data_IF_323359019520
#
_entry.id   IF_323359019520
#
_cell.length_a   1.000
_cell.length_b   1.000
_cell.length_c   1.000
_cell.angle_alpha   90.00
_cell.angle_beta   90.00
_cell.angle_gamma   90.00
#
_symmetry.space_group_name_H-M   'P 1'
#
loop_
_entity.id
_entity.type
_entity.pdbx_description
1 polymer ?
#
# COMPACT_ATOMS: atom_id res chain seq x y z
N UNK A 1 -12.65 -23.13 -7.86
CA UNK A 1 -11.48 -23.06 -7.76
C UNK A 1 -11.20 -22.83 -5.73
N UNK A 2 -12.35 -22.10 -5.76
CA UNK A 2 -12.62 -21.43 -4.19
C UNK A 2 -12.99 -22.49 -3.32
N UNK A 3 -13.82 -23.47 -2.94
CA UNK A 3 -14.34 -24.94 -1.95
C UNK A 3 -12.61 -25.75 -2.11
N UNK A 4 -11.59 -25.68 -3.00
CA UNK A 4 -10.66 -26.33 -2.83
C UNK A 4 -10.14 -25.79 -1.95
N UNK A 5 -9.88 -24.47 -1.63
CA UNK A 5 -9.08 -23.75 -0.61
C UNK A 5 -9.62 -23.14 0.42
N UNK A 6 -10.82 -23.12 0.82
CA UNK A 6 -11.18 -22.49 1.78
C UNK A 6 -11.16 -23.19 3.32
N UNK A 7 -10.66 -24.27 3.29
CA UNK A 7 -10.61 -25.22 4.76
C UNK A 7 -11.45 -25.67 5.47
N UNK A 8 -12.82 -25.75 4.91
CA UNK A 8 -14.03 -25.64 6.03
C UNK A 8 -14.06 -27.39 5.91
N UNK A 9 -13.31 -28.54 5.52
CA UNK A 9 -13.33 -29.55 5.68
C UNK A 9 -13.32 -30.26 4.43
N UNK A 10 -14.44 -29.71 3.71
CA UNK A 10 -15.27 -30.54 2.49
C UNK A 10 -14.48 -30.36 1.08
N UNK A 11 -14.28 -31.11 0.53
CA UNK A 11 -13.21 -31.27 -1.00
C UNK A 11 -12.55 -30.69 -1.37
N UNK A 12 -11.66 -30.09 0.35
CA UNK A 12 -10.39 -29.30 0.38
C UNK A 12 -9.36 -30.09 -0.13
N UNK A 13 -8.26 -28.90 -0.73
CA UNK A 13 -7.19 -29.56 -1.45
C UNK A 13 -6.32 -30.58 -0.31
N UNK A 14 -5.91 -31.68 -0.39
CA UNK A 14 -5.23 -32.66 0.47
C UNK A 14 -3.94 -32.20 0.73
N UNK A 15 -3.87 -32.23 2.02
CA UNK A 15 -2.63 -31.55 2.70
C UNK A 15 -2.59 -29.65 2.48
N UNK A 16 -4.11 -28.92 2.59
CA UNK A 16 -3.99 -27.71 2.90
C UNK A 16 -3.71 -27.57 4.68
N UNK A 17 -2.41 -26.83 4.59
CA UNK A 17 -2.19 -25.81 5.68
C UNK A 17 -3.13 -24.91 6.38
N UNK A 18 -3.16 -23.59 5.40
CA UNK A 18 -4.03 -22.67 5.71
C UNK A 18 -5.20 -22.54 4.46
N UNK A 19 -6.00 -22.05 5.02
CA UNK A 19 -6.93 -21.65 3.66
C UNK A 19 -6.61 -20.37 3.11
N UNK A 20 -7.06 -20.14 1.64
CA UNK A 20 -6.56 -18.54 0.70
C UNK A 20 -8.48 -18.28 1.11
N UNK A 21 -8.03 -16.96 1.90
CA UNK A 21 -9.10 -15.88 2.42
C UNK A 21 -8.69 -14.78 1.39
N UNK A 22 -8.01 -14.67 0.60
CA UNK A 22 -8.00 -13.22 0.14
C UNK A 22 -7.83 -13.55 -1.52
N UNK A 23 -8.70 -13.00 -2.29
CA UNK A 23 -8.88 -13.59 -3.77
C UNK A 23 -8.95 -12.25 -4.58
N UNK A 24 -7.71 -11.61 -5.20
CA UNK A 24 -8.29 -10.89 -6.05
C UNK A 24 -7.98 -11.02 -7.60
N UNK A 25 -9.22 -10.07 -7.92
CA UNK A 25 -10.04 -10.39 -9.41
C UNK A 25 -9.30 -10.02 -10.80
N UNK A 26 -8.29 -10.90 -11.36
CA UNK A 26 -7.39 -10.24 -12.35
C UNK A 26 -5.84 -9.08 -11.81
N UNK A 27 -5.47 -9.22 -12.87
CA UNK A 27 -4.28 -7.83 -12.78
C UNK A 27 -4.44 -6.89 -13.76
N UNK A 28 -4.42 -5.99 -13.67
CA UNK A 28 -4.20 -4.32 -14.08
C UNK A 28 -5.30 -4.80 -15.45
N UNK A 29 -6.45 -4.91 -15.30
CA UNK A 29 -7.98 -4.94 -16.49
C UNK A 29 -7.79 -3.39 -17.14
N UNK A 30 -7.22 -2.79 -16.91
CA UNK A 30 -7.47 -1.63 -17.48
C UNK A 30 -6.14 -1.57 -19.17
N UNK A 31 -4.89 -2.48 -18.73
CA UNK A 31 -3.84 -2.47 -19.75
C UNK A 31 -4.57 -3.58 -20.68
N UNK A 32 -4.27 -2.52 -21.88
CA UNK A 32 -4.94 -3.20 -23.28
C UNK A 32 -3.63 -3.31 -24.43
N UNK A 33 -4.14 -4.67 -25.16
CA UNK A 33 -3.04 -4.63 -26.44
C UNK A 33 -2.04 -4.96 -26.19
N UNK A 34 -1.10 -6.16 -25.90
CA UNK A 34 0.08 -6.27 -25.45
C UNK A 34 0.92 -8.09 -24.71
N UNK A 35 1.69 -7.76 -25.01
CA UNK A 35 2.15 -8.97 -23.80
C UNK A 35 2.23 -8.42 -22.55
N UNK A 36 2.16 -9.47 -21.75
CA UNK A 36 2.03 -9.11 -20.27
C UNK A 36 0.69 -8.60 -19.80
N UNK A 37 -0.71 -8.30 -20.79
CA UNK A 37 -1.59 -7.68 -19.92
C UNK A 37 -2.56 -9.32 -19.99
N UNK A 38 -3.14 -9.37 -18.70
CA UNK A 38 -3.85 -10.54 -18.59
C UNK A 38 -5.50 -10.28 -18.82
N UNK A 39 -6.05 -9.39 -18.76
CA UNK A 39 -7.32 -8.95 -19.32
C UNK A 39 -7.29 -8.49 -20.38
N UNK A 40 -8.30 -8.70 -21.38
CA UNK A 40 -8.58 -8.09 -22.70
C UNK A 40 -10.21 -7.97 -22.88
N UNK A 41 -10.40 -6.19 -22.65
CA UNK A 41 -12.10 -6.32 -22.89
C UNK A 41 -12.25 -4.76 -21.91
N UNK A 42 -13.50 -4.45 -22.59
CA UNK A 42 -13.75 -3.20 -21.72
C UNK A 42 -14.21 -2.87 -20.23
N UNK A 43 -14.29 -2.20 -19.50
CA UNK A 43 -14.79 -1.52 -18.19
C UNK A 43 -16.10 -2.30 -17.98
N UNK A 44 -16.74 -2.91 -18.73
CA UNK A 44 -18.54 -2.75 -18.52
C UNK A 44 -18.00 -5.09 -18.51
N UNK A 45 -17.11 -5.54 -19.13
CA UNK A 45 -16.32 -6.45 -19.18
C UNK A 45 -15.95 -7.28 -18.14
N UNK A 46 -15.11 -6.29 -17.23
CA UNK A 46 -14.21 -6.19 -16.46
C UNK A 46 -15.15 -6.17 -15.42
N UNK A 47 -16.07 -5.52 -15.05
CA UNK A 47 -17.55 -5.30 -13.90
C UNK A 47 -18.26 -6.49 -14.17
N UNK A 48 -18.41 -6.91 -15.46
CA UNK A 48 -19.34 -8.40 -15.31
C UNK A 48 -18.63 -9.46 -14.57
N UNK A 49 -17.20 -9.58 -15.19
CA UNK A 49 -15.94 -10.65 -14.69
C UNK A 49 -15.90 -10.20 -12.91
N UNK A 50 -15.85 -9.00 -12.58
CA UNK A 50 -16.03 -8.40 -10.61
C UNK A 50 -17.00 -9.18 -10.14
N UNK A 51 -18.68 -8.71 -10.88
CA UNK A 51 -19.89 -9.08 -10.24
C UNK A 51 -19.75 -10.95 -9.95
N UNK A 52 -19.51 -11.65 -10.92
CA UNK A 52 -19.26 -12.87 -10.74
C UNK A 52 -18.72 -13.50 -9.93
N UNK A 53 -17.38 -13.00 -10.08
CA UNK A 53 -16.22 -13.55 -9.27
C UNK A 53 -16.34 -13.37 -7.53
N UNK A 54 -17.52 -12.13 -7.22
CA UNK A 54 -17.88 -12.09 -6.07
C UNK A 54 -18.40 -12.78 -5.54
N UNK A 55 -19.97 -13.12 -6.43
CA UNK A 55 -20.68 -13.64 -5.93
C UNK A 55 -20.66 -15.43 -5.88
N UNK A 56 -19.66 -16.19 -6.47
CA UNK A 56 -18.90 -17.42 -6.61
C UNK A 56 -18.37 -17.63 -5.70
N UNK A 57 -17.71 -16.64 -5.33
CA UNK A 57 -16.74 -17.12 -4.52
C UNK A 57 -16.79 -16.56 -3.00
N UNK A 58 -18.01 -15.82 -2.28
CA UNK A 58 -18.92 -15.49 -1.14
C UNK A 58 -19.45 -16.63 -0.93
N UNK A 59 -20.06 -17.26 -1.95
CA UNK A 59 -21.13 -18.23 -2.11
C UNK A 59 -20.63 -19.51 -1.40
N UNK A 60 -18.85 -19.88 -2.17
CA UNK A 60 -18.45 -20.78 -1.90
C UNK A 60 -18.04 -20.60 -0.26
N UNK A 61 -17.07 -19.27 0.16
CA UNK A 61 -16.59 -19.59 1.27
C UNK A 61 -17.25 -17.86 1.35
N UNK A 62 -18.44 -17.99 2.49
CA UNK A 62 -18.67 -16.57 3.34
C UNK A 62 -17.52 -15.52 4.24
N UNK A 63 -16.39 -16.47 4.30
CA UNK A 63 -15.32 -15.62 5.25
C UNK A 63 -14.19 -14.68 4.38
N UNK A 64 -14.32 -15.46 2.72
CA UNK A 64 -13.90 -15.00 1.76
C UNK A 64 -13.45 -13.37 1.77
N UNK A 65 -12.54 -12.49 1.29
CA UNK A 65 -12.05 -11.32 1.21
C UNK A 65 -11.50 -11.12 -0.38
N UNK A 66 -12.88 -10.56 -1.16
CA UNK A 66 -12.24 -10.09 -2.23
C UNK A 66 -11.85 -8.99 -2.74
N UNK A 67 -10.91 -8.60 -3.37
CA UNK A 67 -10.45 -7.45 -3.69
C UNK A 67 -10.42 -7.02 -5.93
N UNK A 68 -10.84 -5.91 -5.98
CA UNK A 68 -10.78 -5.54 -7.41
C UNK A 68 -9.08 -6.00 -7.60
N UNK A 69 -9.25 -6.42 -8.93
CA UNK A 69 -7.45 -6.25 -9.35
C UNK A 69 -7.49 -4.81 -9.69
N UNK A 70 -5.78 -5.53 -9.79
CA UNK A 70 -4.82 -4.20 -8.96
C UNK A 70 -5.04 -3.26 -10.24
N UNK A 71 -5.44 -1.97 -10.12
CA UNK A 71 -5.29 -0.60 -10.96
C UNK A 71 -3.62 -0.42 -11.12
N UNK A 72 -3.39 -0.33 -12.42
CA UNK A 72 -1.93 -0.24 -12.66
C UNK A 72 -1.47 1.53 -12.71
N UNK A 73 -2.07 2.24 -12.05
CA UNK A 73 -2.03 3.96 -11.73
C UNK A 73 -2.78 4.54 -11.98
N UNK A 74 -2.74 5.87 -11.68
CA UNK A 74 -3.61 6.99 -11.63
C UNK A 74 -4.11 7.71 -12.93
N UNK A 75 -3.19 7.44 -13.79
CA UNK A 75 -3.06 8.32 -15.23
C UNK A 75 -4.63 8.23 -16.07
N UNK A 76 -5.00 9.20 -16.54
CA UNK A 76 -6.04 9.48 -17.28
C UNK A 76 -6.70 7.82 -17.78
N UNK A 77 -5.63 7.53 -18.79
CA UNK A 77 -6.20 6.18 -19.18
C UNK A 77 -6.60 5.11 -18.34
N UNK A 78 -6.04 5.00 -17.13
CA UNK A 78 -6.28 3.79 -16.26
C UNK A 78 -7.51 4.33 -15.56
N UNK A 79 -8.08 5.87 -14.99
CA UNK A 79 -9.20 6.05 -13.79
C UNK A 79 -10.16 6.03 -15.62
N UNK A 80 -9.98 6.16 -16.64
CA UNK A 80 -11.41 6.26 -17.42
C UNK A 80 -11.70 5.23 -17.54
N UNK A 81 -11.03 4.24 -17.35
CA UNK A 81 -11.41 2.80 -17.49
C UNK A 81 -12.04 2.14 -16.07
N UNK A 82 -11.22 2.80 -14.98
CA UNK A 82 -11.79 2.16 -13.49
C UNK A 82 -13.35 3.37 -13.12
N UNK A 83 -13.27 4.48 -13.46
CA UNK A 83 -14.37 5.25 -13.08
C UNK A 83 -15.77 4.75 -13.23
N UNK A 84 -16.31 3.92 -14.17
CA UNK A 84 -17.44 3.57 -14.20
C UNK A 84 -17.63 1.81 -13.89
N UNK A 85 -16.53 1.27 -13.59
CA UNK A 85 -16.66 0.21 -12.95
C UNK A 85 -16.81 0.52 -11.06
N UNK A 86 -15.84 1.46 -11.05
CA UNK A 86 -15.83 1.52 -9.42
C UNK A 86 -17.20 2.06 -8.86
N UNK A 87 -17.97 3.03 -10.12
CA UNK A 87 -19.79 4.06 -9.30
C UNK A 87 -20.40 2.78 -9.87
N UNK A 88 -19.96 1.77 -10.64
CA UNK A 88 -21.03 0.68 -10.30
C UNK A 88 -21.09 -0.65 -9.88
N UNK A 89 -19.84 -0.67 -9.28
CA UNK A 89 -19.38 -1.92 -8.53
C UNK A 89 -20.02 -1.91 -6.67
N UNK A 90 -20.43 -1.09 -6.12
CA UNK A 90 -20.78 -1.14 -5.01
C UNK A 90 -21.38 -2.53 -4.50
N UNK A 91 -21.25 -2.86 -3.49
CA UNK A 91 -21.60 -4.55 -2.80
C UNK A 91 -20.91 -5.53 -3.36
N UNK A 92 -20.16 -5.43 -4.52
CA UNK A 92 -18.98 -6.46 -5.26
C UNK A 92 -17.73 -6.48 -5.60
N UNK A 93 -17.01 -5.92 -4.11
CA UNK A 93 -16.05 -6.16 -3.55
C UNK A 93 -15.72 -5.78 -2.33
N UNK A 94 -15.00 -6.34 -1.48
CA UNK A 94 -14.42 -5.68 -0.16
C UNK A 94 -13.18 -4.76 -0.03
N UNK A 95 -12.73 -5.13 -1.05
CA UNK A 95 -11.05 -4.20 -0.70
C UNK A 95 -10.98 -3.71 -2.16
N UNK A 96 -10.55 -2.60 -2.01
CA UNK A 96 -9.81 -1.54 -3.43
C UNK A 96 -8.67 -2.17 -3.42
N UNK A 97 -7.97 -1.92 -4.96
CA UNK A 97 -6.34 -2.30 -5.05
C UNK A 97 -6.23 -1.58 -6.34
N UNK A 98 -4.96 -1.10 -6.29
CA UNK A 98 -3.79 -0.02 -7.12
C UNK A 98 -2.29 -0.63 -6.60
N UNK A 99 -2.01 -0.33 -7.89
CA UNK A 99 -0.04 -0.73 -8.08
C UNK A 99 0.24 0.63 -8.51
N UNK A 100 1.35 0.69 -8.46
CA UNK A 100 2.63 1.59 -8.26
C UNK A 100 3.67 1.18 -8.32
N UNK A 101 4.58 0.94 -9.74
CA UNK A 101 5.56 0.68 -10.16
C UNK A 101 6.74 1.91 -10.38
N UNK A 102 7.12 2.16 -9.60
CA UNK A 102 8.40 3.25 -10.41
C UNK A 102 7.65 4.51 -10.86
N UNK A 103 6.56 4.79 -10.38
CA UNK A 103 5.39 6.12 -10.96
C UNK A 103 5.33 7.47 -9.88
N UNK A 104 4.71 6.84 -8.67
CA UNK A 104 4.33 7.44 -7.47
C UNK A 104 5.19 7.13 -6.41
N UNK A 105 5.51 8.39 -5.82
CA UNK A 105 6.41 8.23 -4.36
C UNK A 105 5.13 7.48 -3.58
N UNK A 106 4.35 8.12 -3.19
CA UNK A 106 2.96 8.00 -2.36
C UNK A 106 2.22 6.76 -3.05
N UNK A 107 2.57 5.41 -3.62
CA UNK A 107 1.90 5.07 -4.59
C UNK A 107 0.68 5.22 -5.32
N UNK A 108 0.71 6.38 -5.56
CA UNK A 108 -0.89 6.87 -5.51
C UNK A 108 -1.79 7.18 -4.83
N UNK A 109 -1.43 6.77 -3.47
CA UNK A 109 -2.86 6.86 -2.48
C UNK A 109 -3.69 7.61 -1.76
N UNK A 110 -2.73 9.05 -2.35
CA UNK A 110 -3.88 9.97 -1.97
C UNK A 110 -5.33 10.43 -2.97
N UNK A 111 -4.26 10.37 -4.25
CA UNK A 111 -5.69 9.60 -5.38
C UNK A 111 -6.39 8.82 -5.60
N UNK A 112 -5.87 7.59 -5.03
CA UNK A 112 -6.64 6.65 -5.29
C UNK A 112 -8.09 6.45 -4.62
N UNK A 113 -7.29 6.75 -3.06
CA UNK A 113 -8.02 7.46 -1.85
C UNK A 113 -9.70 8.22 -2.51
N UNK A 114 -8.84 9.42 -2.90
CA UNK A 114 -9.84 9.88 -3.41
C UNK A 114 -10.59 9.89 -4.77
N UNK A 115 -10.18 8.89 -5.36
CA UNK A 115 -10.96 8.16 -6.62
C UNK A 115 -12.09 7.10 -6.34
N UNK A 116 -12.08 6.54 -5.08
CA UNK A 116 -12.94 5.65 -4.18
C UNK A 116 -13.61 6.82 -3.66
N UNK A 117 -13.51 7.77 -3.04
CA UNK A 117 -14.27 8.28 -2.46
C UNK A 117 -15.18 9.17 -3.06
N UNK A 118 -14.59 9.69 -4.76
CA UNK A 118 -15.56 10.05 -5.41
C UNK A 118 -16.23 9.18 -6.08
N UNK A 119 -16.61 8.29 -6.53
CA UNK A 119 -17.21 6.91 -7.02
C UNK A 119 -17.80 5.73 -5.68
N UNK A 120 -18.51 6.83 -4.52
CA UNK A 120 -19.09 5.75 -3.49
C UNK A 120 -18.71 5.32 -2.35
N UNK A 121 -17.08 5.44 -2.85
CA UNK A 121 -16.79 4.01 -1.67
C UNK A 121 -15.75 5.05 -0.62
N UNK A 122 -16.08 5.55 -0.10
CA UNK A 122 -16.16 6.74 1.14
C UNK A 122 -15.47 5.62 2.46
N UNK A 123 -14.24 5.52 2.75
CA UNK A 123 -13.83 4.53 3.79
C UNK A 123 -13.52 2.96 3.33
N UNK A 124 -13.76 2.94 2.20
CA UNK A 124 -13.48 1.36 1.72
C UNK A 124 -12.20 1.20 2.14
N UNK A 125 -12.11 0.14 2.34
CA UNK A 125 -10.43 -0.56 2.36
C UNK A 125 -10.09 -0.39 1.30
N UNK A 126 -8.21 0.07 0.67
CA UNK A 126 -7.83 -0.52 0.27
C UNK A 126 -6.46 -1.19 0.19
N UNK A 127 -5.45 -1.98 -0.94
CA UNK A 127 -4.46 -2.23 -0.71
C UNK A 127 -3.65 -1.88 -1.27
N UNK A 128 -2.61 -1.82 -1.80
CA UNK A 128 -1.61 -1.90 -2.69
C UNK A 128 -0.55 -3.05 -2.69
N UNK A 129 -1.12 -3.45 -4.02
CA UNK A 129 -0.52 -4.56 -4.03
C UNK A 129 0.37 -4.75 -4.92
N UNK A 130 0.96 -3.62 -5.33
CA UNK A 130 2.45 -3.99 -5.81
C UNK A 130 2.58 -2.50 -5.46
N UNK A 131 3.64 -2.00 -4.81
CA UNK A 131 4.25 -0.98 -4.51
C UNK A 131 6.03 -0.79 -4.59
N UNK A 132 6.62 0.14 -5.45
CA UNK A 132 7.85 0.47 -5.84
C UNK A 132 8.16 1.66 -6.27
N UNK A 133 9.05 2.61 -5.16
CA UNK A 133 9.18 3.96 -5.64
C UNK A 133 10.12 4.41 -6.69
N UNK A 134 10.11 5.34 -7.55
CA UNK A 134 10.92 5.59 -8.63
C UNK A 134 11.34 5.12 -8.47
N UNK A 135 12.56 4.59 -9.71
CA UNK A 135 14.08 4.78 -9.89
C UNK A 135 14.47 5.66 -10.57
N UNK A 136 13.55 5.77 -11.24
CA UNK A 136 13.33 7.13 -13.12
C UNK A 136 13.59 8.30 -12.84
N UNK A 137 14.39 9.10 -13.06
CA UNK A 137 14.47 10.71 -12.94
C UNK A 137 13.23 11.07 -13.73
N UNK A 138 13.23 12.41 -12.97
CA UNK A 138 11.84 12.80 -13.31
C UNK A 138 12.44 13.63 -14.60
N UNK A 139 11.50 14.54 -15.62
CA UNK A 139 12.49 15.34 -16.89
C UNK A 139 13.69 16.31 -16.51
N UNK A 140 14.55 16.01 -16.96
CA UNK A 140 15.19 16.66 -16.56
C UNK A 140 16.31 16.84 -15.11
N UNK A 141 15.77 15.84 -14.37
CA UNK A 141 16.88 15.23 -13.37
C UNK A 141 17.28 14.45 -13.59
N UNK A 142 18.64 14.24 -12.83
CA UNK A 142 19.41 12.78 -12.57
C UNK A 142 18.34 11.54 -12.02
N UNK A 143 18.52 10.35 -12.35
CA UNK A 143 18.21 9.38 -11.34
C UNK A 143 18.36 9.22 -10.00
N UNK A 144 17.70 8.63 -9.09
CA UNK A 144 17.51 9.10 -7.72
C UNK A 144 19.21 7.74 -7.24
N UNK A 145 19.85 8.63 -6.12
CA UNK A 145 21.30 7.74 -5.48
C UNK A 145 19.86 6.67 -4.77
N UNK A 146 21.35 5.79 -4.08
CA UNK A 146 20.82 4.80 -3.26
C UNK A 146 20.35 5.51 -1.91
N UNK A 147 20.51 6.83 -1.69
CA UNK A 147 20.10 7.34 -0.85
C UNK A 147 19.12 7.74 -0.72
N UNK A 148 18.64 8.40 -1.32
CA UNK A 148 17.24 8.92 -2.20
C UNK A 148 16.52 8.07 -2.26
N UNK A 149 16.55 6.79 -2.66
CA UNK A 149 15.81 5.57 -2.71
C UNK A 149 15.55 5.31 -1.00
N UNK A 150 16.21 4.95 -0.24
CA UNK A 150 16.26 5.00 0.78
C UNK A 150 15.44 5.65 1.84
N UNK A 151 15.48 7.00 1.47
CA UNK A 151 14.39 8.17 2.26
C UNK A 151 13.28 8.21 1.40
N UNK A 152 12.90 7.55 -0.08
CA UNK A 152 11.56 7.97 -0.77
C UNK A 152 10.96 6.57 -0.13
N UNK A 153 11.42 5.74 0.17
CA UNK A 153 10.81 4.24 0.93
C UNK A 153 10.13 4.35 2.07
N UNK A 154 11.13 4.95 2.64
CA UNK A 154 10.53 5.26 4.53
C UNK A 154 9.29 6.41 3.69
N UNK A 155 9.02 7.26 3.64
CA UNK A 155 8.37 8.64 3.76
C UNK A 155 7.20 8.31 2.36
N UNK A 156 7.02 7.38 1.51
CA UNK A 156 6.39 6.70 0.34
C UNK A 156 5.48 5.95 1.21
N UNK A 157 5.55 4.65 1.63
CA UNK A 157 4.90 4.17 2.33
C UNK A 157 4.23 4.62 4.13
N UNK A 158 5.23 5.01 4.64
CA UNK A 158 3.97 6.42 5.61
C UNK A 158 3.14 7.20 5.44
N UNK A 159 3.43 7.75 4.18
CA UNK A 159 2.35 8.61 3.59
C UNK A 159 1.37 7.62 2.85
N UNK A 160 1.59 6.45 2.32
CA UNK A 160 0.41 5.38 2.08
C UNK A 160 -0.51 4.95 2.76
N UNK A 161 0.27 5.13 4.46
CA UNK A 161 -0.71 4.16 5.08
C UNK A 161 -1.71 5.47 5.70
N UNK A 162 -1.30 6.57 6.20
CA UNK A 162 -1.52 7.85 6.45
C UNK A 162 -3.04 8.53 5.25
N UNK A 163 -3.20 8.10 4.21
CA UNK A 163 -3.37 8.04 3.33
C UNK A 163 -4.53 7.37 2.76
N UNK A 164 -4.82 6.00 4.08
CA UNK A 164 -5.79 5.02 4.39
C UNK A 164 -5.48 3.57 3.41
N UNK A 165 -4.68 3.42 3.03
CA UNK A 165 -4.05 2.28 2.16
C UNK A 165 -3.96 0.68 3.95
N UNK A 166 -4.28 0.02 3.42
CA UNK A 166 -4.50 -0.63 5.07
C UNK A 166 -3.28 -1.61 5.13
N UNK A 167 -2.83 -2.39 3.49
CA UNK A 167 -1.48 -3.16 3.67
C UNK A 167 -0.94 -2.86 2.23
N UNK A 168 0.49 -2.93 2.19
CA UNK A 168 1.25 -2.73 0.69
C UNK A 168 2.26 -3.89 0.99
N UNK A 169 1.84 -4.24 -0.24
CA UNK A 169 2.71 -5.10 -1.08
C UNK A 169 4.18 -4.27 -1.77
N UNK A 170 5.46 -4.66 -1.08
CA UNK A 170 6.55 -4.07 -1.83
C UNK A 170 7.13 -5.21 -2.95
N UNK A 171 7.40 -4.91 -3.96
CA UNK A 171 7.76 -5.76 -4.96
C UNK A 171 9.05 -5.82 -4.76
N UNK A 172 9.97 -4.93 -4.23
CA UNK A 172 11.21 -5.21 -3.94
C UNK A 172 12.17 -5.87 -4.71
N UNK A 173 13.54 -6.53 -4.36
CA UNK A 173 14.23 -7.19 -5.43
C UNK A 173 13.63 -7.83 -6.38
N UNK A 174 12.51 -8.80 -6.36
CA UNK A 174 11.66 -9.72 -7.54
C UNK A 174 11.31 -8.38 -8.70
N UNK A 175 11.05 -7.40 -8.69
CA UNK A 175 11.23 -6.28 -9.84
C UNK A 175 12.48 -6.93 -11.03
N UNK A 176 12.22 -7.58 -12.09
CA UNK A 176 13.03 -7.84 -13.20
C UNK A 176 14.14 -6.68 -13.37
N UNK A 177 14.22 -5.55 -13.42
CA UNK A 177 14.45 -4.58 -13.35
C UNK A 177 15.55 -4.55 -12.15
N UNK A 178 15.47 -5.28 -11.27
CA UNK A 178 16.64 -4.90 -10.26
C UNK A 178 15.86 -4.09 -9.01
N UNK A 179 14.61 -3.33 -9.18
CA UNK A 179 14.28 -2.90 -7.68
C UNK A 179 14.99 -1.60 -7.86
N UNK A 180 14.64 -0.69 -6.23
CA UNK A 180 15.35 0.32 -5.95
C UNK A 180 16.42 0.13 -4.98
N UNK A 181 16.82 -1.08 -4.95
CA UNK A 181 18.53 -1.18 -4.70
C UNK A 181 18.34 -1.56 -3.12
N UNK A 182 19.71 -1.55 -2.48
CA UNK A 182 19.88 -2.38 -0.87
C UNK A 182 19.46 -0.88 0.02
N UNK A 183 19.23 0.29 -0.17
CA UNK A 183 19.17 1.36 0.41
C UNK A 183 17.57 1.43 0.92
N UNK A 184 16.76 1.10 -0.12
CA UNK A 184 15.43 1.19 -0.39
C UNK A 184 14.78 -0.56 0.42
N UNK A 185 15.49 -1.77 0.27
CA UNK A 185 15.10 -2.64 0.83
C UNK A 185 15.49 -2.54 2.19
N UNK A 186 16.45 -1.78 2.70
CA UNK A 186 16.71 -1.62 4.55
C UNK A 186 15.60 -0.74 4.83
N UNK A 187 15.15 0.51 4.31
CA UNK A 187 14.10 1.07 4.65
C UNK A 187 13.01 0.40 5.05
N UNK A 188 12.46 -0.27 3.85
CA UNK A 188 11.28 -1.20 3.94
C UNK A 188 11.24 -2.34 5.06
N UNK A 189 12.42 -2.37 5.19
CA UNK A 189 12.74 -3.81 6.58
C UNK A 189 12.54 -3.44 8.00
N UNK A 190 12.96 -1.73 8.25
CA UNK A 190 13.37 -0.93 9.03
C UNK A 190 11.72 -0.62 9.52
N UNK A 191 10.61 -0.51 8.39
CA UNK A 191 9.67 -0.21 8.47
C UNK A 191 8.66 -1.25 9.23
N UNK A 192 9.19 -2.22 8.29
CA UNK A 192 7.81 -3.39 8.16
C UNK A 192 7.70 -4.00 9.67
N UNK A 193 9.66 -3.92 10.18
CA UNK A 193 9.94 -4.52 11.81
C UNK A 193 9.34 -3.56 12.91
N UNK A 194 9.49 -2.28 12.57
CA UNK A 194 8.96 -0.75 13.52
C UNK A 194 7.31 -0.92 13.28
N UNK A 195 6.74 -0.72 12.55
CA UNK A 195 5.75 -0.16 12.35
C UNK A 195 4.59 -1.42 11.61
N UNK A 196 4.91 -2.40 10.92
CA UNK A 196 4.21 -3.25 10.29
C UNK A 196 2.82 -4.14 10.96
N UNK A 197 2.65 -3.83 12.08
CA UNK A 197 1.71 -4.62 12.70
C UNK A 197 1.22 -3.41 13.08
N UNK A 198 0.78 -1.94 12.59
CA UNK A 198 0.13 -1.18 12.70
C UNK A 198 -1.42 -1.14 13.25
N UNK A 199 -1.95 -0.38 14.48
CA UNK A 199 -3.34 -0.64 14.15
C UNK A 199 -4.63 0.83 13.57
N UNK A 200 -3.79 1.75 13.10
CA UNK A 200 -3.90 2.95 12.98
C UNK A 200 -2.71 3.95 12.03
N UNK A 201 -2.93 4.46 10.82
CA UNK A 201 -1.98 5.38 10.97
C UNK A 201 -3.00 6.53 10.43
N UNK A 202 -1.88 7.89 10.32
CA UNK A 202 -3.08 9.23 10.17
C UNK A 202 -1.62 10.17 10.49
N UNK A 203 -2.19 11.11 9.25
CA UNK A 203 -1.32 12.74 9.39
C UNK A 203 -1.21 13.34 10.45
N UNK A 204 -0.07 13.57 11.43
CA UNK A 204 -0.08 14.41 12.45
C UNK A 204 0.23 15.85 12.06
N UNK A 205 0.86 15.81 10.58
CA UNK A 205 1.06 17.16 10.34
C UNK A 205 1.76 17.00 8.84
N UNK A 206 2.14 17.98 8.05
CA UNK A 206 2.67 17.66 6.56
C UNK A 206 3.83 16.96 5.88
N UNK A 207 4.72 16.81 7.00
CA UNK A 207 5.89 15.25 7.24
C UNK A 207 5.92 14.84 8.56
N UNK A 208 4.75 14.42 8.95
CA UNK A 208 4.92 13.48 10.11
C UNK A 208 3.73 12.51 10.04
N UNK A 209 3.63 11.38 10.61
CA UNK A 209 2.64 10.63 10.40
C UNK A 209 2.84 9.60 11.41
N UNK A 210 1.76 9.23 12.48
CA UNK A 210 1.67 8.82 13.31
C UNK A 210 1.04 7.16 13.03
N UNK A 211 1.70 6.31 13.71
CA UNK A 211 1.04 4.79 13.97
C UNK A 211 0.92 4.60 15.29
N UNK A 212 -0.47 3.88 16.08
CA UNK A 212 -1.09 3.76 16.94
C UNK A 212 -0.63 2.06 17.01
N UNK A 213 0.11 1.35 17.84
CA UNK A 213 0.90 0.13 17.62
C UNK A 213 -0.28 -0.51 18.98
N UNK A 214 -0.59 -1.65 18.51
CA UNK A 214 -1.11 -2.71 18.93
C UNK A 214 -0.58 -2.54 20.90
N UNK A 215 0.66 -2.51 20.86
CA UNK A 215 0.87 -2.58 22.56
C UNK A 215 0.61 -1.34 23.20
N UNK A 216 0.27 -0.23 22.66
CA UNK A 216 -0.47 0.77 23.22
C UNK A 216 0.94 2.05 22.55
N UNK A 217 2.01 1.78 22.55
CA UNK A 217 2.71 2.77 22.20
C UNK A 217 2.56 3.84 20.91
N UNK A 218 3.24 4.72 20.88
CA UNK A 218 3.05 5.37 19.30
C UNK A 218 4.47 5.31 18.64
N UNK A 219 4.29 5.23 17.17
CA UNK A 219 5.47 5.23 16.58
C UNK A 219 5.03 6.70 16.13
N UNK A 220 5.77 7.83 15.22
CA UNK A 220 5.76 8.42 14.14
C UNK A 220 7.03 8.43 13.48
N UNK A 221 6.47 8.25 12.20
CA UNK A 221 7.26 8.53 10.95
C UNK A 221 7.71 10.57 10.35
N UNK A 222 8.78 11.03 10.39
CA UNK A 222 8.91 12.04 11.14
C UNK A 222 10.19 12.53 9.50
N UNK A 223 9.89 13.63 8.87
CA UNK A 223 11.19 14.32 7.59
C UNK A 223 10.46 15.24 7.65
N UNK A 224 11.65 16.33 6.56
CA UNK A 224 11.61 17.87 6.20
C UNK A 224 11.37 18.14 7.37
N UNK A 225 12.27 17.96 8.15
CA UNK A 225 12.51 19.29 9.69
C UNK A 225 11.16 18.98 10.78
N UNK A 226 10.21 18.11 9.95
CA UNK A 226 8.67 17.81 11.45
C UNK A 226 9.28 17.81 12.31
N UNK A 227 9.11 18.63 13.70
CA UNK A 227 8.55 17.78 14.71
C UNK A 227 7.71 17.25 15.15
N UNK A 228 7.87 16.73 16.88
CA UNK A 228 6.84 16.41 16.91
C UNK A 228 5.86 17.18 17.90
N UNK A 229 4.59 15.87 18.03
CA UNK A 229 3.69 17.04 19.04
C UNK A 229 3.83 17.56 20.08
N UNK A 230 3.48 18.61 21.17
CA UNK A 230 3.72 19.40 21.95
C UNK A 230 3.62 18.39 23.30
N UNK A 231 2.35 17.60 22.85
CA UNK A 231 1.82 16.42 23.69
C UNK A 231 3.28 14.96 23.98
N UNK A 232 4.16 14.76 23.38
CA UNK A 232 5.35 13.96 23.08
C UNK A 232 6.56 14.91 24.18
N UNK A 233 6.25 14.05 25.44
CA UNK A 233 7.51 15.30 26.35
C UNK A 233 8.29 14.05 26.52
N UNK A 234 9.86 14.01 27.01
CA UNK A 234 10.98 13.73 27.74
C UNK A 234 11.70 13.04 26.73
N UNK A 235 12.21 12.23 26.43
CA UNK A 235 13.25 11.06 26.17
C UNK A 235 12.07 10.37 25.08
N UNK A 236 12.73 10.21 23.69
CA UNK A 236 12.26 9.46 22.65
C UNK A 236 13.40 8.27 21.93
N UNK A 237 13.32 7.24 21.47
CA UNK A 237 13.52 6.71 21.21
C UNK A 237 13.83 7.21 19.46
N UNK A 238 15.17 7.01 18.77
CA UNK A 238 14.83 7.38 17.02
C UNK A 238 15.52 6.64 16.09
N UNK A 239 15.08 5.68 15.54
CA UNK A 239 15.63 5.32 14.22
C UNK A 239 15.74 6.02 12.84
N UNK A 240 16.84 6.22 12.28
CA UNK A 240 17.12 6.81 10.73
C UNK A 240 16.33 5.94 9.84
N UNK A 241 16.39 6.57 8.55
CA UNK A 241 16.34 5.53 6.95
C UNK A 241 16.96 4.19 7.21
N UNK A 242 18.27 4.82 7.39
CA UNK A 242 19.68 4.47 6.96
C UNK A 242 19.77 3.14 8.48
N UNK A 243 18.67 3.04 9.42
CA UNK A 243 18.77 2.06 10.23
C UNK A 243 19.52 2.52 12.06
N UNK A 244 20.11 3.86 11.55
CA UNK A 244 21.09 4.31 12.51
C UNK A 244 20.47 4.66 13.78
N UNK A 245 20.17 4.20 15.12
CA UNK A 245 19.69 4.12 16.11
C UNK A 245 20.02 5.27 17.30
N UNK A 246 19.12 6.19 17.91
CA UNK A 246 19.66 7.09 19.29
C UNK A 246 18.84 7.40 19.73
N UNK A 247 18.30 8.42 20.45
CA UNK A 247 17.67 8.94 21.05
C UNK A 247 17.82 10.61 21.06
N UNK A 248 16.75 11.25 21.66
CA UNK A 248 16.45 12.64 21.39
C UNK A 248 15.64 13.04 22.43
N UNK A 249 15.65 14.72 23.22
CA UNK A 249 14.96 15.24 23.69
C UNK A 249 13.43 15.63 22.75
N UNK A 250 12.36 15.30 22.96
CA UNK A 250 11.21 15.46 22.23
C UNK A 250 10.94 17.31 22.05
N UNK A 251 11.62 17.93 23.26
CA UNK A 251 11.64 19.25 23.17
C UNK A 251 12.39 19.84 22.29
N UNK A 252 11.88 20.31 21.01
CA UNK A 252 12.98 20.76 20.21
C UNK A 252 13.56 19.50 19.12
N UNK A 253 13.02 18.45 18.88
CA UNK A 253 13.33 17.43 17.56
C UNK A 253 12.94 17.83 16.81
N UNK A 254 13.97 17.75 15.79
CA UNK A 254 13.23 17.98 13.91
C UNK A 254 14.60 16.88 13.29
N UNK A 255 13.20 16.22 12.40
CA UNK A 255 13.76 14.93 11.86
C UNK A 255 14.24 15.36 10.27
N UNK A 256 15.99 16.02 10.31
CA UNK A 256 16.49 16.72 9.04
C UNK A 256 16.33 15.24 8.12
N UNK A 257 16.31 14.10 8.15
CA UNK A 257 16.11 13.29 7.70
C UNK A 257 14.92 12.10 7.34
N UNK A 258 14.29 11.32 7.10
CA UNK A 258 13.07 10.54 7.29
C UNK A 258 13.77 9.63 8.80
N UNK A 259 13.00 9.51 9.79
CA UNK A 259 13.60 9.06 11.25
C UNK A 259 11.84 8.32 12.02
N UNK A 260 11.92 6.89 12.20
CA UNK A 260 10.75 6.91 13.24
C UNK A 260 11.06 7.42 14.14
N UNK A 261 10.09 7.48 15.02
CA UNK A 261 10.16 8.01 16.47
C UNK A 261 9.51 7.15 17.24
N UNK A 262 9.71 6.46 18.30
CA UNK A 262 9.12 5.41 19.22
C UNK A 262 8.75 6.26 20.35
N UNK A 263 7.24 6.63 20.57
CA UNK A 263 7.07 7.12 22.01
C UNK A 263 6.68 5.93 23.04
N UNK A 264 7.28 5.95 24.32
CA UNK A 264 6.73 4.86 25.36
C UNK A 264 5.87 5.46 25.80
#
# INVERSE_FOLDING_TARGET
MVERYDGDGVEDMPGLAYPIRHWEVANEPSMQGGHGHFFQGTSADYLSMLRLAFETITTADPEATVLTGGQAGMQPSFTDFWTPVLESAAGFFHVGNIHSIGSDHSFFSDGYRALLDETGHAGAEYWITEALVSTWPEPGQMSPTGDELGRNTLTGFATAFADGASRIFNVGPHDPTGGPGPESDSAFLLLAETVGDFTSASWAGESLVRFDMPDGRTVYAAWDGAGLPDTVTGVVETVGYDGTAGSADAAGFSAATPTLVTVG
#
